data_IF_705183875985
#
_entry.id   IF_705183875985
#
_cell.length_a   1.000
_cell.length_b   1.000
_cell.length_c   1.000
_cell.angle_alpha   90.00
_cell.angle_beta   90.00
_cell.angle_gamma   90.00
#
_symmetry.space_group_name_H-M   'P 1'
#
loop_
_entity.id
_entity.type
_entity.pdbx_description
1 polymer ?
#
# COMPACT_ATOMS: atom_id res chain seq x y z
N UNK A 1 -27.04 -42.30 -11.51
CA UNK A 1 -25.64 -42.26 -11.18
C UNK A 1 -24.95 -41.03 -11.94
N UNK A 2 -25.50 -40.36 -13.35
CA UNK A 2 -25.03 -39.11 -14.56
C UNK A 2 -25.23 -37.59 -13.37
N UNK A 3 -26.28 -37.68 -12.71
CA UNK A 3 -26.60 -36.56 -11.80
C UNK A 3 -25.75 -36.26 -10.58
N UNK A 4 -25.31 -36.99 -10.45
CA UNK A 4 -23.94 -36.82 -8.97
C UNK A 4 -22.79 -35.64 -9.41
N UNK A 5 -22.18 -36.83 -10.23
CA UNK A 5 -21.04 -36.09 -11.04
C UNK A 5 -20.91 -34.76 -11.54
N UNK A 6 -22.04 -33.94 -12.23
CA UNK A 6 -22.38 -32.71 -12.32
C UNK A 6 -22.21 -31.82 -11.66
N UNK A 7 -23.64 -32.03 -10.55
CA UNK A 7 -23.11 -31.16 -9.47
C UNK A 7 -21.56 -31.24 -8.82
N UNK A 8 -20.81 -32.45 -8.44
CA UNK A 8 -19.40 -31.92 -7.83
C UNK A 8 -18.67 -31.47 -8.53
N UNK A 9 -18.86 -31.01 -9.86
CA UNK A 9 -18.24 -30.37 -11.10
C UNK A 9 -18.36 -29.06 -10.17
N UNK A 10 -19.09 -28.72 -10.41
CA UNK A 10 -19.71 -27.42 -10.25
C UNK A 10 -19.37 -26.74 -9.23
N UNK A 11 -19.19 -27.82 -7.90
CA UNK A 11 -19.26 -26.70 -6.36
C UNK A 11 -17.68 -26.77 -6.60
N UNK A 12 -16.84 -27.88 -7.39
CA UNK A 12 -15.18 -27.66 -7.23
C UNK A 12 -15.01 -26.38 -8.45
N UNK A 13 -15.46 -25.87 -9.21
CA UNK A 13 -15.17 -25.27 -10.05
C UNK A 13 -15.65 -23.64 -9.14
N UNK A 14 -16.49 -23.71 -8.44
CA UNK A 14 -16.80 -22.56 -7.85
C UNK A 14 -15.75 -21.94 -6.54
N UNK A 15 -15.37 -23.53 -5.80
CA UNK A 15 -14.07 -23.06 -4.56
C UNK A 15 -12.95 -22.30 -5.41
N UNK A 16 -12.36 -23.23 -6.70
CA UNK A 16 -11.14 -22.86 -7.33
C UNK A 16 -11.43 -21.36 -8.15
N UNK A 17 -12.54 -20.72 -8.26
CA UNK A 17 -12.48 -19.30 -8.45
C UNK A 17 -12.75 -18.38 -7.45
N UNK A 18 -12.58 -18.64 -6.23
CA UNK A 18 -12.78 -17.87 -5.36
C UNK A 18 -10.87 -18.33 -4.27
N UNK A 19 -10.70 -18.66 -4.47
CA UNK A 19 -9.16 -18.61 -4.46
C UNK A 19 -8.44 -17.62 -5.33
N UNK A 20 -8.87 -17.50 -6.52
CA UNK A 20 -7.72 -16.78 -7.27
C UNK A 20 -7.74 -15.22 -6.44
N UNK A 21 -8.78 -14.81 -6.11
CA UNK A 21 -8.85 -13.37 -5.62
C UNK A 21 -8.15 -12.96 -4.31
N UNK A 22 -7.77 -13.25 -3.60
CA UNK A 22 -6.65 -13.08 -2.74
C UNK A 22 -5.47 -12.90 -3.08
N UNK A 23 -4.68 -13.30 -4.32
CA UNK A 23 -3.04 -13.27 -4.86
C UNK A 23 -3.06 -12.26 -5.29
N UNK A 24 -3.79 -11.35 -5.76
CA UNK A 24 -3.60 -9.63 -6.23
C UNK A 24 -3.64 -8.75 -5.60
N UNK A 25 -3.38 -8.92 -4.12
CA UNK A 25 -2.98 -7.45 -3.42
C UNK A 25 -1.24 -8.33 -2.46
N UNK A 26 -0.42 -7.03 -2.63
CA UNK A 26 0.29 -7.08 -2.60
C UNK A 26 0.76 -5.76 -1.02
N UNK A 27 1.44 -5.82 -0.48
CA UNK A 27 2.15 -4.44 0.59
C UNK A 27 2.88 -3.93 -0.23
N UNK A 28 3.00 -2.29 -0.59
CA UNK A 28 3.50 -1.66 -1.34
C UNK A 28 4.78 -0.68 -0.89
N UNK A 29 4.36 -0.22 0.38
CA UNK A 29 4.99 0.43 1.56
C UNK A 29 4.39 0.78 2.64
N UNK A 30 5.27 1.03 3.86
CA UNK A 30 4.96 1.85 5.35
C UNK A 30 4.84 3.07 4.95
N UNK A 31 3.69 4.18 5.22
CA UNK A 31 4.61 5.40 5.73
C UNK A 31 4.48 5.71 7.27
N UNK A 32 5.69 6.65 7.17
CA UNK A 32 5.56 7.39 8.56
C UNK A 32 5.48 8.85 8.44
N UNK A 33 5.15 9.40 9.14
CA UNK A 33 5.26 10.94 9.84
C UNK A 33 6.28 11.97 10.07
N UNK A 34 6.49 12.80 9.97
CA UNK A 34 7.80 13.65 10.63
C UNK A 34 7.65 15.09 10.01
N UNK A 35 8.05 15.84 10.75
CA UNK A 35 7.58 17.44 10.83
C UNK A 35 9.15 17.70 9.50
N UNK A 36 10.21 17.06 10.09
CA UNK A 36 11.64 17.17 9.01
C UNK A 36 11.70 15.74 9.14
N UNK A 37 11.31 15.61 7.21
CA UNK A 37 11.88 14.14 6.96
C UNK A 37 13.27 14.02 6.39
N UNK A 38 14.17 15.10 6.34
CA UNK A 38 15.69 15.03 6.49
C UNK A 38 16.07 14.33 7.52
N UNK A 39 15.74 15.09 8.59
CA UNK A 39 16.65 14.71 9.98
C UNK A 39 15.74 13.22 10.71
N UNK A 40 14.67 13.02 10.32
CA UNK A 40 14.20 11.48 10.18
C UNK A 40 14.84 10.35 9.32
N UNK A 41 14.42 10.54 8.04
CA UNK A 41 15.87 10.10 7.41
C UNK A 41 17.12 9.19 7.51
N UNK A 42 17.95 10.28 7.91
CA UNK A 42 19.19 10.05 8.67
C UNK A 42 18.95 9.29 10.07
N UNK A 43 18.25 9.57 10.76
CA UNK A 43 17.91 8.73 12.18
C UNK A 43 17.53 7.47 11.58
N UNK A 44 17.04 6.77 10.89
CA UNK A 44 16.84 5.40 10.04
C UNK A 44 18.21 5.19 9.35
N UNK A 45 18.78 5.77 8.85
CA UNK A 45 19.96 5.23 8.33
C UNK A 45 21.00 4.98 9.59
N UNK A 46 21.48 6.55 10.16
CA UNK A 46 22.14 5.51 11.56
C UNK A 46 21.59 4.76 12.16
N UNK A 47 20.14 4.43 12.72
CA UNK A 47 20.07 3.45 13.05
C UNK A 47 19.82 2.46 13.10
N UNK A 48 19.53 2.14 12.05
CA UNK A 48 19.02 0.87 11.21
C UNK A 48 19.44 0.30 10.35
N UNK A 49 20.54 1.23 9.52
CA UNK A 49 20.75 1.22 8.64
C UNK A 49 20.39 0.91 6.72
N UNK A 50 18.92 1.88 7.47
CA UNK A 50 18.36 2.38 6.16
C UNK A 50 18.10 3.29 5.32
N UNK A 51 18.80 3.06 4.21
CA UNK A 51 19.51 3.95 3.18
C UNK A 51 18.54 4.88 2.57
N UNK A 52 18.53 5.84 2.28
CA UNK A 52 17.36 6.90 1.47
C UNK A 52 17.93 5.77 -0.02
N UNK A 53 16.65 5.43 -1.02
CA UNK A 53 16.44 4.48 -2.20
C UNK A 53 15.75 5.20 -2.98
N UNK A 54 14.99 6.53 -2.55
CA UNK A 54 14.15 6.97 -3.69
C UNK A 54 13.87 8.59 -2.87
N UNK A 55 13.60 9.87 -3.63
CA UNK A 55 13.00 10.81 -3.14
C UNK A 55 11.52 11.60 -4.10
N UNK A 56 10.74 12.06 -3.80
CA UNK A 56 9.66 12.50 -4.88
C UNK A 56 9.44 13.73 -3.80
N UNK A 57 9.62 14.96 -4.53
CA UNK A 57 9.43 16.29 -4.22
C UNK A 57 7.52 16.18 -4.17
N UNK A 58 7.15 16.26 -3.24
CA UNK A 58 5.48 16.80 -2.94
C UNK A 58 5.53 17.94 -1.63
N UNK A 59 4.25 18.60 -1.86
CA UNK A 59 3.98 19.86 -0.94
C UNK A 59 3.96 19.51 0.40
N UNK A 60 4.47 20.38 1.04
CA UNK A 60 5.01 20.13 2.32
C UNK A 60 6.30 19.86 2.72
N UNK A 61 7.11 19.10 1.22
CA UNK A 61 7.94 18.64 1.55
C UNK A 61 8.40 17.41 1.08
N UNK A 62 9.59 16.81 0.62
CA UNK A 62 10.19 15.67 0.57
C UNK A 62 9.67 14.42 0.86
N UNK A 63 9.02 13.37 0.43
CA UNK A 63 8.54 12.19 0.15
C UNK A 63 9.88 11.51 0.13
N UNK A 64 10.00 10.58 1.32
CA UNK A 64 11.48 9.85 1.14
C UNK A 64 11.14 8.60 1.50
N UNK A 65 11.87 7.73 0.69
CA UNK A 65 12.40 6.16 1.03
C UNK A 65 13.40 5.78 1.28
N UNK A 66 13.34 5.01 2.34
CA UNK A 66 13.92 4.64 2.68
C UNK A 66 13.90 2.93 2.63
N UNK A 67 14.93 2.35 2.73
CA UNK A 67 15.19 0.56 2.77
C UNK A 67 16.28 0.20 3.19
N UNK A 68 16.83 -1.00 3.55
CA UNK A 68 17.39 -1.75 4.23
C UNK A 68 18.77 -2.05 3.17
N UNK A 69 19.77 -1.90 3.27
CA UNK A 69 21.56 -2.48 3.29
C UNK A 69 22.14 -2.48 3.66
N UNK A 70 23.84 -2.88 3.03
CA UNK A 70 24.87 -2.66 3.81
C UNK A 70 25.66 -0.89 3.03
N UNK A 71 24.79 -0.77 1.79
CA UNK A 71 25.02 0.24 1.51
C UNK A 71 24.28 1.10 0.41
N UNK A 72 24.04 2.08 0.54
CA UNK A 72 22.80 2.95 -0.51
C UNK A 72 22.51 1.67 -1.32
N UNK A 73 23.32 1.06 -2.79
CA UNK A 73 23.24 0.37 -3.67
C UNK A 73 22.71 -0.49 -3.36
N UNK A 74 22.93 -1.39 -2.04
CA UNK A 74 22.16 -2.61 -1.97
C UNK A 74 20.91 -1.94 -0.96
N UNK A 75 21.03 -1.16 -0.70
CA UNK A 75 19.31 -0.84 -0.21
C UNK A 75 18.41 -0.65 -1.75
N UNK A 76 19.08 -0.12 -2.53
CA UNK A 76 18.19 0.08 -3.80
C UNK A 76 18.08 -1.19 -4.54
N UNK A 77 19.11 -2.11 -4.19
CA UNK A 77 18.89 -3.30 -5.21
C UNK A 77 18.00 -3.81 -4.03
N UNK A 78 17.42 -3.97 -2.68
CA UNK A 78 16.42 -4.40 -1.93
C UNK A 78 14.94 -4.56 -2.29
N UNK A 79 14.38 -5.89 -2.71
CA UNK A 79 12.88 -5.64 -3.04
C UNK A 79 12.14 -6.22 -1.63
N UNK A 80 12.36 -5.99 -0.44
CA UNK A 80 11.71 -5.82 0.87
C UNK A 80 10.73 -4.36 -0.06
N UNK A 81 9.48 -3.96 1.53
CA UNK A 81 8.71 -3.25 1.05
C UNK A 81 9.56 -1.80 1.58
N UNK A 82 9.65 -0.32 1.27
CA UNK A 82 10.14 0.46 1.99
C UNK A 82 9.21 0.99 3.02
N UNK A 83 9.86 1.76 4.06
CA UNK A 83 9.14 2.97 4.37
C UNK A 83 9.36 4.00 3.49
N UNK A 84 8.59 5.20 3.78
CA UNK A 84 8.05 6.29 2.77
C UNK A 84 7.66 7.32 4.02
N UNK A 85 8.75 7.86 4.13
CA UNK A 85 8.77 9.13 5.20
C UNK A 85 8.28 10.07 4.68
N UNK A 86 6.60 11.15 5.16
CA UNK A 86 6.20 12.32 4.92
C UNK A 86 6.16 13.44 5.60
N UNK A 87 5.84 14.48 4.95
CA UNK A 87 5.17 15.71 5.93
C UNK A 87 4.71 15.30 6.97
N UNK A 88 4.40 15.62 8.11
CA UNK A 88 3.45 16.21 9.03
C UNK A 88 3.92 17.61 9.54
N UNK A 89 2.68 18.08 9.80
CA UNK A 89 2.64 19.44 10.34
C UNK A 89 3.23 19.60 11.76
N UNK A 90 3.13 18.31 12.87
CA UNK A 90 3.43 18.57 14.22
C UNK A 90 3.95 16.98 14.83
N UNK A 91 5.19 17.36 14.99
CA UNK A 91 5.60 15.71 15.60
C UNK A 91 4.44 15.17 17.06
N UNK A 92 3.57 15.96 17.80
CA UNK A 92 2.96 15.96 18.46
C UNK A 92 1.74 15.78 17.82
N UNK A 93 1.30 15.77 16.69
CA UNK A 93 0.35 14.99 16.10
C UNK A 93 -0.32 13.80 15.65
N UNK A 94 -0.98 13.01 16.51
CA UNK A 94 -1.90 11.43 15.86
C UNK A 94 -1.98 11.92 14.56
N UNK A 95 -1.17 10.68 14.10
CA UNK A 95 -1.02 10.62 12.38
C UNK A 95 -1.65 10.49 12.07
N UNK A 96 -2.51 11.36 10.45
CA UNK A 96 -3.73 11.21 10.15
C UNK A 96 -3.11 10.19 9.01
N UNK A 97 -2.29 10.20 8.78
CA UNK A 97 -2.08 9.85 7.31
C UNK A 97 -2.02 7.97 7.02
N UNK A 98 -2.04 7.58 5.70
CA UNK A 98 -2.31 6.38 5.99
C UNK A 98 -0.64 5.53 5.90
N UNK A 99 -0.63 4.48 6.85
CA UNK A 99 0.82 3.69 6.84
C UNK A 99 1.08 2.54 5.75
N UNK A 100 0.32 1.69 5.93
CA UNK A 100 -0.09 0.99 4.81
C UNK A 100 -0.61 1.41 2.84
N UNK A 101 0.43 1.02 2.11
CA UNK A 101 0.14 1.33 0.62
C UNK A 101 -0.11 0.07 0.56
N UNK A 102 -0.80 -0.35 -0.29
CA UNK A 102 -1.11 -1.76 -1.01
C UNK A 102 -1.33 -1.71 -2.55
N UNK A 103 -0.69 -1.98 -3.37
CA UNK A 103 -0.31 -2.46 -4.77
C UNK A 103 -1.76 -3.23 -5.11
N UNK A 104 -2.68 -2.72 -5.92
CA UNK A 104 -3.70 -3.66 -6.25
C UNK A 104 -3.93 -3.40 -7.93
N UNK A 105 -4.33 -4.82 -8.22
CA UNK A 105 -4.83 -5.35 -9.81
C UNK A 105 -5.86 -4.63 -10.30
N UNK A 106 -6.87 -4.55 -9.62
CA UNK A 106 -8.43 -3.97 -9.85
C UNK A 106 -8.36 -3.07 -9.16
N UNK A 107 -8.44 -2.00 -9.25
CA UNK A 107 -9.10 -0.85 -8.19
C UNK A 107 -10.74 -0.96 -8.01
N UNK A 108 -11.60 -1.10 -8.91
CA UNK A 108 -12.95 -1.32 -8.35
C UNK A 108 -13.35 -2.98 -7.88
N UNK A 109 -12.56 -3.96 -8.22
CA UNK A 109 -12.84 -5.13 -7.69
C UNK A 109 -12.40 -4.85 -5.97
N UNK A 110 -11.11 -4.23 -5.52
CA UNK A 110 -10.95 -4.33 -4.58
C UNK A 110 -11.36 -3.00 -3.60
N UNK A 111 -11.98 -1.96 -4.29
CA UNK A 111 -12.81 -1.48 -3.51
C UNK A 111 -14.23 -2.18 -2.73
N UNK A 112 -14.88 -3.17 -4.11
CA UNK A 112 -16.25 -3.43 -3.70
C UNK A 112 -15.52 -4.95 -2.66
N UNK A 113 -14.66 -5.62 -2.80
CA UNK A 113 -14.02 -6.77 -1.64
C UNK A 113 -13.82 -5.67 -0.13
N UNK A 114 -13.47 -4.42 -0.12
CA UNK A 114 -13.47 -3.78 0.90
C UNK A 114 -14.37 -3.58 1.79
N UNK A 115 -15.55 -2.95 0.60
CA UNK A 115 -17.05 -2.50 1.48
C UNK A 115 -17.40 -4.12 2.01
N UNK A 116 -17.24 -5.25 0.95
CA UNK A 116 -18.04 -6.39 1.58
C UNK A 116 -17.03 -6.67 3.14
N UNK A 117 -16.22 -6.57 3.71
CA UNK A 117 -15.31 -6.86 4.44
C UNK A 117 -15.42 -6.14 6.05
N UNK A 118 -16.57 -5.15 5.55
CA UNK A 118 -16.96 -4.28 6.96
C UNK A 118 -15.95 -2.80 6.27
N UNK A 119 -14.91 -2.88 5.68
CA UNK A 119 -14.49 -1.47 5.71
C UNK A 119 -14.91 -0.45 4.45
N UNK A 120 -14.71 0.58 4.29
CA UNK A 120 -15.30 1.42 3.77
C UNK A 120 -14.15 2.48 2.94
N UNK A 121 -14.71 3.48 1.96
CA UNK A 121 -13.49 4.16 1.06
C UNK A 121 -13.51 5.84 1.87
N UNK A 122 -12.92 6.42 1.87
CA UNK A 122 -12.44 7.96 2.39
C UNK A 122 -12.88 8.99 0.97
N UNK A 123 -13.28 8.24 0.10
CA UNK A 123 -13.68 8.99 -1.33
C UNK A 123 -13.61 8.08 -1.97
N UNK A 124 -13.82 8.25 -3.72
CA UNK A 124 -13.93 7.82 -4.55
C UNK A 124 -12.34 7.24 -5.09
N UNK A 125 -11.91 6.31 -5.87
CA UNK A 125 -10.97 6.40 -6.11
C UNK A 125 -10.56 7.47 -7.42
N UNK A 126 -9.52 7.83 -7.52
CA UNK A 126 -9.20 9.13 -8.80
C UNK A 126 -7.60 8.39 -9.53
N UNK A 127 -7.65 9.45 -10.85
CA UNK A 127 -5.97 9.64 -11.71
C UNK A 127 -5.29 10.07 -10.74
N UNK A 128 -4.10 9.52 -10.66
CA UNK A 128 -2.51 10.44 -10.37
C UNK A 128 -2.07 10.63 -11.29
N UNK A 129 -2.83 12.29 -11.68
CA UNK A 129 -1.90 13.10 -13.12
C UNK A 129 -2.42 12.27 -14.23
N UNK A 130 -1.10 12.45 -15.01
CA UNK A 130 -1.36 11.88 -16.17
C UNK A 130 -0.46 10.32 -16.42
N UNK A 131 -0.75 9.93 -15.38
CA UNK A 131 0.15 8.35 -15.42
C UNK A 131 -0.11 7.60 -15.59
N UNK A 132 -1.46 7.26 -15.58
CA UNK A 132 -2.24 5.83 -15.23
C UNK A 132 -2.72 5.09 -14.49
N UNK A 133 -2.04 5.78 -13.16
CA UNK A 133 -1.93 5.23 -11.87
C UNK A 133 -3.06 6.29 -11.51
N UNK A 134 -4.36 5.11 -10.32
CA UNK A 134 -5.11 5.21 -9.97
C UNK A 134 -4.91 5.00 -8.40
N UNK A 135 -5.62 5.82 -7.76
CA UNK A 135 -5.13 6.13 -5.84
C UNK A 135 -6.60 6.10 -5.51
N UNK A 136 -6.94 5.22 -4.23
CA UNK A 136 -8.15 5.22 -3.31
C UNK A 136 -7.69 4.67 -2.02
N UNK A 137 -8.06 6.11 -1.08
CA UNK A 137 -7.90 5.52 0.23
C UNK A 137 -9.20 4.75 0.90
N UNK A 138 -8.72 3.15 1.09
CA UNK A 138 -9.97 2.30 1.88
C UNK A 138 -9.58 3.11 3.52
N UNK A 139 -10.73 2.73 4.50
CA UNK A 139 -10.50 2.84 6.19
C UNK A 139 -11.00 1.24 5.99
N UNK A 140 -10.34 0.57 7.07
CA UNK A 140 -10.49 -1.03 7.48
C UNK A 140 -11.50 -0.38 8.69
N UNK A 141 -12.23 -1.21 9.64
CA UNK A 141 -13.39 -1.44 10.25
C UNK A 141 -13.16 -0.92 11.85
N UNK A 142 -11.43 -0.52 11.68
CA UNK A 142 -11.19 -0.18 13.02
C UNK A 142 -10.61 1.20 12.84
N UNK A 143 -10.86 1.51 11.85
CA UNK A 143 -10.73 3.28 11.21
C UNK A 143 -9.34 3.48 10.73
N UNK A 144 -8.43 2.29 10.48
CA UNK A 144 -6.96 2.46 9.81
C UNK A 144 -7.17 2.58 8.55
N UNK A 145 -5.94 4.02 8.16
CA UNK A 145 -6.30 4.30 6.72
C UNK A 145 -5.34 3.14 5.98
N UNK A 146 -5.93 3.34 4.30
CA UNK A 146 -4.86 2.50 3.88
C UNK A 146 -4.72 2.79 2.10
N UNK A 147 -3.70 3.40 1.79
CA UNK A 147 -3.92 3.59 0.29
C UNK A 147 -3.40 2.70 -0.47
N UNK A 148 -4.69 2.53 -1.80
CA UNK A 148 -5.14 1.15 -2.61
C UNK A 148 -4.02 2.19 -4.15
N UNK A 149 -3.12 1.14 -4.75
CA UNK A 149 -2.49 1.76 -5.98
C UNK A 149 -2.88 0.87 -7.16
N UNK A 150 -3.32 1.48 -7.91
CA UNK A 150 -3.34 0.42 -9.40
C UNK A 150 -2.46 1.22 -10.64
N UNK A 151 -1.42 0.34 -10.42
CA UNK A 151 -0.39 0.56 -11.86
C UNK A 151 -1.07 0.77 -12.98
N UNK A 152 -0.79 0.93 -13.71
CA UNK A 152 -0.80 0.69 -15.94
C UNK A 152 -0.46 -0.48 -15.87
#
# INVERSE_FOLDING_TARGET
MKRIYTTVMAVTAVLLLASAAHAQVTLNAVRVGAQDQVALAKFYEAAFGMWEVNRINAPGGPEIFVNFGATADAAKANKSEPIVIMHRDSDDLKDPVPHVILNVKDMAATVAAVKAAGGSMAGDPRAFGNTGTMIGIAIDPAGNRLELIQRP
#
